data_IF_667984551973
#
_entry.id   IF_667984551973
#
_cell.length_a   1.000
_cell.length_b   1.000
_cell.length_c   1.000
_cell.angle_alpha   90.00
_cell.angle_beta   90.00
_cell.angle_gamma   90.00
#
_symmetry.space_group_name_H-M   'P 1'
#
loop_
_entity.id
_entity.type
_entity.pdbx_description
1 polymer ?
#
# COMPACT_ATOMS: atom_id res chain seq x y z
N UNK A 1 24.98 -43.90 -63.27
CA UNK A 1 26.52 -44.08 -62.47
C UNK A 1 26.52 -43.00 -62.59
N UNK A 2 26.07 -42.08 -61.43
CA UNK A 2 26.67 -40.80 -61.67
C UNK A 2 26.32 -40.65 -60.15
N UNK A 3 27.21 -40.97 -58.70
CA UNK A 3 26.97 -40.21 -57.45
C UNK A 3 28.11 -39.82 -56.99
N UNK A 4 27.75 -38.36 -57.21
CA UNK A 4 28.78 -37.53 -55.75
C UNK A 4 28.26 -36.01 -55.78
N UNK A 5 27.77 -35.53 -55.07
CA UNK A 5 28.14 -34.20 -54.63
C UNK A 5 26.73 -33.53 -53.92
N UNK A 6 26.36 -34.21 -52.39
CA UNK A 6 25.48 -33.45 -52.02
C UNK A 6 25.38 -33.49 -50.24
N UNK A 7 26.37 -32.83 -49.92
CA UNK A 7 27.19 -32.56 -48.53
C UNK A 7 27.83 -31.48 -48.75
N UNK A 8 26.56 -30.61 -47.75
CA UNK A 8 27.12 -29.28 -46.95
C UNK A 8 26.23 -28.30 -47.27
N UNK A 9 25.39 -28.00 -46.34
CA UNK A 9 25.26 -26.74 -45.26
C UNK A 9 24.10 -26.85 -44.33
N UNK A 10 24.01 -27.48 -43.42
CA UNK A 10 23.84 -27.51 -41.92
C UNK A 10 23.30 -26.10 -41.48
N UNK A 11 22.27 -25.36 -41.37
CA UNK A 11 21.76 -24.33 -41.35
C UNK A 11 22.44 -23.96 -39.94
N UNK A 12 22.52 -22.11 -40.02
CA UNK A 12 23.31 -21.39 -38.65
C UNK A 12 22.13 -21.50 -37.86
N UNK A 13 22.04 -21.75 -36.39
CA UNK A 13 21.63 -21.90 -35.17
C UNK A 13 22.19 -20.74 -34.56
N UNK A 14 21.66 -19.85 -34.30
CA UNK A 14 22.66 -18.29 -34.13
C UNK A 14 22.71 -18.39 -32.24
N UNK A 15 24.28 -17.85 -32.05
CA UNK A 15 24.54 -17.94 -30.37
C UNK A 15 24.11 -17.09 -29.29
N UNK A 16 23.04 -16.37 -29.66
CA UNK A 16 22.03 -15.89 -28.69
C UNK A 16 21.59 -16.79 -27.18
N UNK A 17 21.87 -18.03 -27.16
CA UNK A 17 21.29 -19.29 -26.57
C UNK A 17 21.90 -19.28 -25.28
N UNK A 18 23.50 -19.21 -25.40
CA UNK A 18 24.13 -19.54 -24.19
C UNK A 18 24.61 -18.30 -23.40
N UNK A 19 24.63 -17.06 -23.63
CA UNK A 19 24.61 -15.78 -23.11
C UNK A 19 23.38 -15.25 -22.19
N UNK A 20 21.94 -15.63 -22.88
CA UNK A 20 20.55 -15.83 -22.15
C UNK A 20 20.73 -16.66 -20.86
N UNK A 21 21.04 -17.81 -21.07
CA UNK A 21 21.48 -18.64 -20.12
C UNK A 21 22.19 -18.45 -18.76
N UNK A 22 23.65 -18.29 -19.11
CA UNK A 22 24.91 -17.14 -18.61
C UNK A 22 24.19 -16.64 -17.18
N UNK A 23 23.50 -15.53 -18.51
CA UNK A 23 23.39 -14.23 -17.53
C UNK A 23 21.94 -14.63 -16.58
N UNK A 24 20.66 -15.79 -16.71
CA UNK A 24 19.81 -16.37 -16.16
C UNK A 24 20.16 -17.08 -14.84
N UNK A 25 21.34 -17.69 -15.36
CA UNK A 25 22.08 -18.52 -13.68
C UNK A 25 22.73 -17.36 -13.21
N UNK A 26 23.28 -16.33 -13.08
CA UNK A 26 24.26 -15.75 -12.50
C UNK A 26 22.71 -14.25 -11.83
N UNK A 27 21.93 -14.40 -12.44
CA UNK A 27 20.79 -13.36 -11.90
C UNK A 27 20.44 -14.58 -10.66
N UNK A 28 19.86 -15.98 -10.72
CA UNK A 28 19.51 -16.96 -9.92
C UNK A 28 20.45 -17.30 -8.90
N UNK A 29 21.79 -17.00 -9.26
CA UNK A 29 23.04 -17.08 -8.35
C UNK A 29 22.87 -16.39 -7.01
N UNK A 30 22.75 -14.93 -7.45
CA UNK A 30 22.49 -13.89 -6.56
C UNK A 30 21.40 -13.88 -5.68
N UNK A 31 20.46 -13.99 -6.07
CA UNK A 31 19.22 -14.13 -5.70
C UNK A 31 19.14 -15.15 -4.44
N UNK A 32 19.45 -16.57 -4.89
CA UNK A 32 19.53 -17.46 -4.19
C UNK A 32 20.37 -17.11 -2.69
N UNK A 33 21.44 -16.45 -2.99
CA UNK A 33 22.68 -16.08 -1.83
C UNK A 33 21.85 -15.07 -1.09
N UNK A 34 20.99 -14.06 -1.75
CA UNK A 34 21.05 -12.64 -0.92
C UNK A 34 19.98 -13.62 0.27
N UNK A 35 18.68 -14.53 -0.48
CA UNK A 35 17.63 -14.56 0.25
C UNK A 35 18.35 -15.62 1.48
N UNK A 36 18.74 -17.01 1.12
CA UNK A 36 19.69 -17.58 2.23
C UNK A 36 20.09 -16.94 3.46
N UNK A 37 21.46 -15.96 2.76
CA UNK A 37 22.13 -14.80 4.13
C UNK A 37 20.61 -14.35 4.46
N UNK A 38 19.86 -13.44 4.11
CA UNK A 38 18.57 -13.09 4.87
C UNK A 38 17.80 -14.21 5.85
N UNK A 39 18.19 -15.34 5.34
CA UNK A 39 16.96 -16.25 6.69
C UNK A 39 18.07 -16.73 7.62
N UNK A 40 19.28 -16.90 7.19
CA UNK A 40 20.39 -17.24 8.06
C UNK A 40 20.25 -15.73 9.35
N UNK A 41 21.09 -14.78 8.86
CA UNK A 41 21.56 -14.16 9.72
C UNK A 41 20.52 -13.06 10.19
N UNK A 42 19.25 -12.53 9.53
CA UNK A 42 18.50 -11.88 9.12
C UNK A 42 18.39 -10.53 8.41
N UNK A 43 17.23 -10.05 7.47
CA UNK A 43 17.10 -8.81 6.93
C UNK A 43 17.78 -7.55 6.92
N UNK A 44 18.34 -7.26 8.46
CA UNK A 44 18.89 -6.17 8.46
C UNK A 44 20.62 -5.92 8.48
N UNK A 45 20.39 -6.92 8.47
CA UNK A 45 22.64 -8.05 9.04
C UNK A 45 23.25 -8.11 7.62
N UNK A 46 22.30 -8.40 6.72
CA UNK A 46 23.16 -8.88 5.49
C UNK A 46 23.91 -7.31 4.87
N UNK A 47 25.20 -7.74 3.66
CA UNK A 47 25.29 -6.24 2.78
C UNK A 47 25.84 -7.33 1.53
N UNK A 48 26.15 -6.17 1.01
CA UNK A 48 26.13 -6.66 -0.56
C UNK A 48 27.71 -7.40 -0.71
N UNK A 49 28.61 -7.18 0.02
CA UNK A 49 29.74 -8.07 0.46
C UNK A 49 29.17 -9.62 0.89
N UNK A 50 28.47 -9.57 1.81
CA UNK A 50 28.09 -11.41 2.33
C UNK A 50 27.75 -11.74 0.80
N UNK A 51 26.38 -10.87 0.43
CA UNK A 51 25.81 -11.59 -0.62
C UNK A 51 26.50 -12.20 -2.42
N UNK A 52 28.00 -11.04 -2.40
CA UNK A 52 28.66 -11.36 -3.46
C UNK A 52 30.12 -12.70 -3.02
N UNK A 53 29.97 -12.77 -1.77
CA UNK A 53 31.07 -13.55 -1.45
C UNK A 53 30.20 -15.06 -1.30
N UNK A 54 28.63 -14.84 -1.46
CA UNK A 54 28.23 -16.35 -0.82
C UNK A 54 27.70 -16.85 -3.13
N UNK A 55 27.63 -15.67 -3.94
CA UNK A 55 27.25 -15.81 -5.02
C UNK A 55 28.68 -16.06 -5.63
N UNK A 56 29.40 -15.98 -5.05
CA UNK A 56 30.80 -15.59 -6.10
C UNK A 56 30.89 -14.87 -6.85
N UNK A 57 30.35 -13.74 -6.95
CA UNK A 57 30.56 -12.70 -8.13
C UNK A 57 30.97 -11.43 -7.33
N UNK A 58 31.77 -10.56 -8.31
CA UNK A 58 32.14 -9.26 -7.51
C UNK A 58 31.00 -8.32 -7.25
N UNK A 59 31.17 -7.45 -7.15
CA UNK A 59 30.37 -6.07 -6.72
C UNK A 59 30.00 -5.32 -7.86
N UNK A 60 30.65 -5.56 -8.67
CA UNK A 60 30.19 -4.86 -9.69
C UNK A 60 29.34 -5.45 -10.71
N UNK A 61 29.59 -6.97 -10.48
CA UNK A 61 29.14 -8.03 -11.11
C UNK A 61 27.53 -7.83 -10.47
N UNK A 62 27.55 -7.44 -9.38
CA UNK A 62 25.61 -7.92 -8.61
C UNK A 62 25.21 -6.49 -8.47
N UNK A 63 25.49 -4.95 -9.42
CA UNK A 63 25.10 -4.06 -9.56
C UNK A 63 25.00 -4.30 -11.00
N UNK A 64 25.06 -4.89 -11.30
CA UNK A 64 24.61 -4.96 -13.39
C UNK A 64 23.66 -5.83 -13.49
N UNK A 65 22.85 -6.53 -12.10
CA UNK A 65 21.78 -7.25 -11.92
C UNK A 65 20.38 -6.72 -11.07
N UNK A 66 21.49 -5.83 -9.86
CA UNK A 66 20.59 -5.43 -8.79
C UNK A 66 21.23 -4.02 -8.20
N UNK A 67 19.83 -3.11 -7.88
CA UNK A 67 20.32 -1.75 -7.86
C UNK A 67 20.75 -1.84 -6.08
N UNK A 68 20.29 -2.82 -5.23
CA UNK A 68 20.19 -2.68 -3.93
C UNK A 68 20.67 -4.12 -3.19
N UNK A 69 20.87 -4.25 -1.90
CA UNK A 69 21.01 -5.49 -1.15
C UNK A 69 19.21 -6.24 -1.08
N UNK A 70 18.70 -5.17 -0.56
CA UNK A 70 16.94 -5.16 -0.97
C UNK A 70 16.61 -5.88 -2.08
N UNK A 71 16.78 -5.36 -3.24
CA UNK A 71 16.33 -5.95 -4.57
C UNK A 71 16.62 -7.14 -4.79
N UNK A 72 17.69 -7.60 -4.15
CA UNK A 72 18.49 -8.86 -4.89
C UNK A 72 17.70 -10.10 -3.56
N UNK A 73 17.05 -9.55 -2.60
CA UNK A 73 16.38 -10.13 -1.31
C UNK A 73 15.00 -10.40 -1.53
N UNK A 74 14.35 -9.50 -1.35
CA UNK A 74 12.92 -9.18 -1.75
C UNK A 74 12.36 -9.35 -3.20
N UNK A 75 13.38 -9.11 -4.58
CA UNK A 75 13.49 -8.96 -5.60
C UNK A 75 12.98 -7.96 -6.10
N UNK A 76 13.29 -7.76 -7.55
CA UNK A 76 13.14 -6.30 -8.54
C UNK A 76 11.93 -5.58 -8.23
N UNK A 77 12.55 -3.86 -8.09
CA UNK A 77 11.09 -3.11 -7.56
C UNK A 77 10.49 -3.15 -9.29
N UNK A 78 9.25 -3.20 -9.27
CA UNK A 78 8.37 -3.18 -10.30
C UNK A 78 8.42 -1.88 -10.82
N UNK A 79 8.66 -1.85 -11.82
CA UNK A 79 9.02 -0.44 -13.03
C UNK A 79 7.65 0.20 -13.45
N UNK A 80 7.96 1.56 -13.39
CA UNK A 80 6.41 2.25 -13.79
C UNK A 80 5.82 1.87 -15.07
N UNK A 81 4.84 1.61 -15.45
CA UNK A 81 4.46 1.14 -17.03
C UNK A 81 4.52 2.63 -17.42
N UNK A 82 5.26 2.03 -18.98
CA UNK A 82 4.79 2.96 -19.80
C UNK A 82 3.80 3.59 -20.32
N UNK A 83 3.80 4.72 -20.76
CA UNK A 83 2.76 5.09 -21.57
C UNK A 83 1.86 3.92 -22.59
N UNK A 84 2.57 3.63 -23.61
CA UNK A 84 2.21 2.66 -24.75
C UNK A 84 1.87 1.18 -23.65
N UNK A 85 2.53 0.77 -22.34
CA UNK A 85 1.94 0.13 -22.02
C UNK A 85 0.55 -0.16 -21.06
N UNK A 86 0.10 1.13 -20.46
CA UNK A 86 -0.74 2.11 -20.19
C UNK A 86 -1.79 1.50 -20.86
N UNK A 87 -1.85 2.71 -22.25
CA UNK A 87 -2.94 2.88 -22.76
C UNK A 87 -3.19 1.55 -23.90
N UNK A 88 -2.13 0.59 -24.26
CA UNK A 88 -2.88 -1.02 -24.42
C UNK A 88 -3.93 -1.52 -23.04
N UNK A 89 -3.27 -1.62 -22.11
CA UNK A 89 -4.02 -2.41 -21.02
C UNK A 89 -5.57 -1.63 -20.68
N UNK A 90 -5.45 -0.33 -20.78
CA UNK A 90 -6.60 0.40 -20.32
C UNK A 90 -7.65 0.28 -21.40
N UNK A 91 -7.16 0.56 -23.00
CA UNK A 91 -7.68 0.62 -24.09
C UNK A 91 -8.69 -0.94 -24.04
N UNK A 92 -7.69 -1.52 -23.50
CA UNK A 92 -8.39 -3.32 -23.38
C UNK A 92 -9.68 -3.33 -22.97
N UNK A 93 -10.12 -2.17 -21.69
CA UNK A 93 -11.48 -2.31 -21.34
C UNK A 93 -11.57 -0.83 -20.64
N UNK A 94 -12.21 -0.78 -21.94
CA UNK A 94 -12.97 0.41 -21.89
C UNK A 94 -14.41 0.57 -21.05
N UNK A 95 -14.24 1.22 -20.34
CA UNK A 95 -15.32 1.74 -18.76
C UNK A 95 -15.03 0.75 -17.97
N UNK A 96 -14.29 0.15 -17.67
CA UNK A 96 -13.96 -0.63 -16.70
C UNK A 96 -12.03 -0.49 -16.05
N UNK A 97 -11.58 1.19 -15.75
CA UNK A 97 -10.50 1.56 -15.13
C UNK A 97 -9.48 0.00 -14.30
N UNK A 98 -10.58 -0.69 -13.82
CA UNK A 98 -9.76 -1.54 -12.70
C UNK A 98 -9.64 -2.37 -13.51
N UNK A 99 -10.05 -3.59 -14.54
CA UNK A 99 -9.65 -4.56 -15.44
C UNK A 99 -8.64 -4.02 -16.48
N UNK A 100 -8.18 -2.76 -16.64
CA UNK A 100 -7.40 -2.44 -17.68
C UNK A 100 -6.25 -1.70 -16.46
N UNK A 101 -6.24 -2.06 -15.32
CA UNK A 101 -5.29 -2.17 -14.53
C UNK A 101 -4.78 -3.24 -13.73
N UNK A 102 -5.48 -4.31 -13.84
CA UNK A 102 -5.44 -5.90 -13.41
C UNK A 102 -4.34 -6.51 -14.39
N UNK A 103 -4.82 -5.83 -15.86
CA UNK A 103 -4.05 -6.20 -16.73
C UNK A 103 -2.95 -5.61 -17.29
N UNK A 104 -2.69 -4.71 -16.66
CA UNK A 104 -1.35 -3.71 -17.13
C UNK A 104 -0.53 -4.52 -15.60
N UNK A 105 -0.87 -4.50 -14.67
CA UNK A 105 -0.04 -4.49 -12.87
C UNK A 105 -0.10 -6.18 -12.63
N UNK A 106 -0.91 -6.79 -12.79
CA UNK A 106 -0.86 -8.41 -12.11
C UNK A 106 0.14 -8.88 -12.87
N UNK A 107 0.41 -8.87 -14.53
CA UNK A 107 1.30 -9.65 -15.09
C UNK A 107 2.68 -9.07 -14.82
N UNK A 108 2.50 -8.28 -14.81
CA UNK A 108 3.71 -7.86 -14.53
C UNK A 108 4.47 -7.61 -13.07
N UNK A 109 3.90 -7.70 -12.20
CA UNK A 109 4.62 -8.29 -10.67
C UNK A 109 4.24 -9.60 -11.17
N UNK A 110 3.58 -10.56 -11.52
CA UNK A 110 3.83 -11.96 -11.53
C UNK A 110 4.79 -12.66 -12.46
N UNK A 111 5.45 -11.75 -13.54
CA UNK A 111 6.01 -11.99 -14.52
C UNK A 111 7.92 -12.38 -14.24
N UNK A 112 8.12 -12.56 -13.20
CA UNK A 112 9.38 -12.90 -12.52
C UNK A 112 9.45 -14.18 -12.50
N UNK A 113 10.24 -15.42 -13.58
CA UNK A 113 10.66 -16.08 -13.44
C UNK A 113 11.81 -16.57 -12.36
N UNK A 114 11.05 -16.85 -11.47
CA UNK A 114 11.98 -17.64 -10.45
C UNK A 114 12.04 -19.47 -9.81
N UNK A 115 12.56 -19.77 -9.38
CA UNK A 115 12.84 -21.53 -9.52
C UNK A 115 12.24 -21.60 -7.76
N UNK A 116 10.79 -22.24 -8.26
CA UNK A 116 10.56 -22.88 -6.77
C UNK A 116 10.77 -22.70 -5.77
N UNK A 117 11.90 -22.97 -5.15
CA UNK A 117 12.97 -23.25 -4.30
C UNK A 117 12.96 -21.43 -3.69
N UNK A 118 13.56 -20.80 -4.42
CA UNK A 118 13.74 -19.41 -4.49
C UNK A 118 12.41 -18.64 -3.91
N UNK A 119 11.26 -19.10 -4.42
CA UNK A 119 10.22 -18.68 -4.59
C UNK A 119 9.71 -19.15 -2.53
N UNK A 120 9.93 -20.14 -2.55
CA UNK A 120 9.14 -20.70 -1.17
C UNK A 120 10.06 -20.23 -0.04
N UNK A 121 11.83 -19.30 -0.14
CA UNK A 121 12.99 -19.26 0.76
C UNK A 121 12.11 -17.60 0.76
N UNK A 122 11.69 -16.99 -0.30
CA UNK A 122 11.10 -15.46 -0.29
C UNK A 122 9.54 -15.39 0.70
N UNK A 123 8.93 -16.31 0.44
CA UNK A 123 7.68 -16.42 1.26
C UNK A 123 7.78 -16.72 2.58
N UNK A 124 8.52 -17.63 3.06
CA UNK A 124 9.42 -17.48 4.27
C UNK A 124 10.24 -16.62 4.95
N UNK A 125 11.02 -15.65 4.46
CA UNK A 125 11.70 -14.65 4.68
C UNK A 125 10.36 -13.24 4.58
N UNK A 126 9.42 -13.07 4.08
CA UNK A 126 8.17 -11.85 4.37
C UNK A 126 7.79 -12.39 5.47
N UNK A 127 6.72 -13.96 5.68
CA UNK A 127 6.00 -13.99 6.80
C UNK A 127 6.96 -14.22 8.30
N UNK A 128 8.64 -14.64 8.03
CA UNK A 128 9.16 -14.85 8.86
C UNK A 128 9.92 -13.36 9.60
N UNK A 129 10.42 -12.32 8.78
CA UNK A 129 11.06 -11.23 9.19
C UNK A 129 10.19 -10.15 8.76
N UNK A 130 9.75 -9.01 10.03
CA UNK A 130 8.95 -7.98 9.64
C UNK A 130 9.86 -6.52 9.04
N UNK A 131 10.80 -6.42 8.82
CA UNK A 131 11.88 -6.07 8.65
C UNK A 131 11.62 -6.32 6.82
N UNK A 132 11.98 -7.21 6.46
CA UNK A 132 11.59 -7.83 4.60
C UNK A 132 10.27 -7.48 4.21
N UNK A 133 9.17 -7.65 5.50
CA UNK A 133 7.85 -7.73 4.96
C UNK A 133 7.48 -5.76 4.84
N UNK A 134 7.88 -5.50 5.73
CA UNK A 134 7.73 -3.90 5.45
C UNK A 134 8.67 -2.91 4.37
N UNK A 135 10.00 -3.95 3.99
CA UNK A 135 10.56 -3.25 2.60
C UNK A 135 9.50 -3.69 1.18
N UNK A 136 9.30 -4.89 1.64
CA UNK A 136 8.32 -5.62 0.40
C UNK A 136 7.32 -4.23 0.31
N UNK A 137 6.27 -4.00 1.23
CA UNK A 137 5.27 -3.28 1.31
C UNK A 137 5.47 -2.01 0.89
N UNK A 138 6.32 -1.41 1.38
CA UNK A 138 6.53 -0.23 0.89
C UNK A 138 7.31 0.06 -0.75
N UNK A 139 7.76 -0.36 -1.20
CA UNK A 139 8.32 -1.01 -2.38
C UNK A 139 6.63 -0.94 -3.46
N UNK A 140 5.77 -1.59 -2.82
CA UNK A 140 4.64 -1.99 -3.76
C UNK A 140 3.31 -0.41 -3.04
N UNK A 141 4.05 0.09 -2.24
CA UNK A 141 3.19 1.67 -2.06
C UNK A 141 3.48 2.42 -3.26
N UNK A 142 4.94 2.56 -3.71
CA UNK A 142 5.39 3.47 -4.62
C UNK A 142 5.00 3.17 -6.20
N UNK A 143 4.63 1.77 -6.42
CA UNK A 143 4.49 1.23 -7.66
C UNK A 143 2.61 1.80 -7.37
N UNK A 144 1.64 1.84 -6.48
CA UNK A 144 0.71 2.83 -6.32
C UNK A 144 0.71 3.68 -6.71
N UNK A 145 1.38 4.60 -6.33
CA UNK A 145 1.61 5.81 -6.90
C UNK A 145 1.84 6.34 -8.19
N UNK A 146 2.84 5.54 -8.66
CA UNK A 146 3.15 5.71 -10.14
C UNK A 146 1.98 5.38 -11.21
N UNK A 147 1.04 3.68 -10.65
CA UNK A 147 0.15 3.39 -11.44
C UNK A 147 -1.03 4.79 -11.01
N UNK A 148 -1.22 5.55 -10.23
CA UNK A 148 -1.99 6.47 -10.40
C UNK A 148 -1.89 7.70 -10.94
N UNK A 149 -0.96 8.23 -11.32
CA UNK A 149 -0.46 8.83 -12.39
C UNK A 149 -1.30 8.73 -13.53
N UNK A 150 -0.39 7.24 -14.02
CA UNK A 150 -0.50 6.63 -15.13
C UNK A 150 -1.73 6.62 -15.38
N UNK A 151 -2.87 6.35 -14.74
CA UNK A 151 -4.14 5.79 -14.68
C UNK A 151 -5.04 7.75 -14.97
N UNK A 152 -4.50 8.35 -14.07
CA UNK A 152 -5.02 9.66 -14.15
C UNK A 152 -4.74 10.49 -15.16
N UNK A 153 -3.39 10.13 -16.04
CA UNK A 153 -2.90 10.75 -17.39
C UNK A 153 -4.01 9.91 -18.47
N UNK A 154 -4.18 8.73 -18.48
CA UNK A 154 -4.78 8.04 -19.51
C UNK A 154 -6.44 8.52 -19.41
N UNK A 155 -7.14 8.54 -18.06
CA UNK A 155 -8.15 9.43 -18.07
C UNK A 155 -8.43 10.31 -18.18
N UNK A 156 -7.64 11.32 -18.19
CA UNK A 156 -7.33 12.52 -18.73
C UNK A 156 -7.44 12.99 -20.16
N UNK A 157 -7.07 12.03 -21.22
CA UNK A 157 -6.41 11.36 -22.12
C UNK A 157 -8.13 11.23 -22.90
N UNK A 158 -8.55 10.37 -22.44
CA UNK A 158 -9.73 9.53 -22.64
C UNK A 158 -11.29 9.64 -22.04
N UNK A 159 -11.37 11.06 -21.78
CA UNK A 159 -12.85 11.03 -20.92
C UNK A 159 -14.31 10.59 -20.94
N UNK A 160 -13.98 9.74 -22.48
CA UNK A 160 -15.27 8.74 -22.49
C UNK A 160 -15.43 7.30 -22.17
N UNK A 161 -14.17 7.22 -21.78
CA UNK A 161 -13.97 5.82 -20.72
C UNK A 161 -13.78 6.51 -19.31
N UNK A 162 -13.89 7.20 -18.51
CA UNK A 162 -14.06 7.68 -17.36
C UNK A 162 -15.51 7.25 -16.84
N UNK A 163 -15.39 6.81 -15.63
CA UNK A 163 -16.83 6.55 -14.95
C UNK A 163 -16.89 7.83 -13.84
N UNK A 164 -16.24 8.58 -13.38
CA UNK A 164 -16.39 9.75 -12.63
C UNK A 164 -15.66 10.83 -13.47
N UNK A 165 -16.93 11.73 -14.71
CA UNK A 165 -16.42 12.64 -15.27
C UNK A 165 -15.92 13.61 -14.04
N UNK A 166 -15.17 14.31 -15.27
CA UNK A 166 -14.17 15.37 -14.90
C UNK A 166 -13.36 15.39 -13.41
N UNK A 167 -13.28 14.10 -13.24
CA UNK A 167 -12.60 13.81 -11.82
C UNK A 167 -11.81 12.37 -11.83
N UNK A 168 -10.53 12.66 -12.91
CA UNK A 168 -9.66 11.72 -13.31
C UNK A 168 -8.83 11.06 -12.40
N UNK A 169 -8.53 12.51 -11.33
CA UNK A 169 -7.00 11.53 -10.50
C UNK A 169 -8.07 10.77 -9.50
N UNK A 170 -9.41 11.19 -8.90
CA UNK A 170 -10.27 10.54 -8.18
C UNK A 170 -10.45 9.34 -8.31
N UNK A 171 -11.07 8.83 -9.60
CA UNK A 171 -11.38 7.66 -10.06
C UNK A 171 -10.13 6.78 -10.38
N UNK A 172 -9.15 7.12 -10.94
CA UNK A 172 -7.48 6.63 -11.25
C UNK A 172 -7.03 6.45 -9.34
N UNK A 173 -7.32 6.95 -8.36
CA UNK A 173 -7.02 6.48 -7.10
C UNK A 173 -7.94 5.94 -6.06
N UNK A 174 -9.27 5.52 -6.67
CA UNK A 174 -10.15 4.46 -6.33
C UNK A 174 -9.86 2.95 -7.08
N UNK A 175 -9.53 3.23 -7.98
CA UNK A 175 -9.20 2.13 -9.17
C UNK A 175 -8.09 1.50 -8.65
N UNK A 176 -6.94 2.24 -8.31
CA UNK A 176 -5.49 1.85 -8.07
C UNK A 176 -5.41 1.27 -6.73
N UNK A 177 -6.47 1.94 -6.08
CA UNK A 177 -6.58 1.23 -4.64
C UNK A 177 -6.93 -0.12 -4.73
N UNK A 178 -8.35 -0.43 -5.21
CA UNK A 178 -8.96 -1.37 -5.08
C UNK A 178 -7.80 -3.12 -6.15
N UNK A 179 -7.38 -2.33 -6.94
CA UNK A 179 -6.79 -3.19 -7.64
C UNK A 179 -4.95 -3.57 -6.19
N UNK A 180 -4.92 -2.98 -5.73
CA UNK A 180 -4.04 -2.72 -4.63
C UNK A 180 -4.77 -3.59 -3.44
N UNK A 181 -5.68 -3.66 -2.93
CA UNK A 181 -6.50 -4.10 -1.98
C UNK A 181 -6.73 -5.88 -2.73
N UNK A 182 -6.96 -5.65 -3.84
CA UNK A 182 -7.23 -7.39 -4.75
C UNK A 182 -5.85 -7.88 -4.41
N UNK A 183 -4.81 -7.70 -4.72
CA UNK A 183 -3.57 -8.35 -4.55
C UNK A 183 -2.87 -8.18 -3.30
N UNK A 184 -3.46 -7.52 -2.26
CA UNK A 184 -3.32 -7.89 -1.40
C UNK A 184 -3.41 -9.14 -0.31
N UNK A 185 -5.33 -8.73 -0.31
CA UNK A 185 -5.95 -9.99 0.00
C UNK A 185 -5.75 -11.67 -0.58
N UNK A 186 -5.20 -11.63 -1.87
CA UNK A 186 -4.84 -12.96 -2.60
C UNK A 186 -2.92 -13.03 -2.01
N UNK A 187 -2.28 -12.75 -1.71
CA UNK A 187 -0.98 -12.79 -1.07
C UNK A 187 -1.42 -12.93 -0.03
N UNK A 188 -2.31 -12.58 1.14
CA UNK A 188 -2.98 -13.27 3.01
C UNK A 188 -2.37 -12.09 3.50
N UNK A 189 -2.06 -10.53 2.71
CA UNK A 189 -1.84 -9.60 3.42
C UNK A 189 -0.23 -9.27 3.19
N UNK A 190 0.21 -9.48 1.49
CA UNK A 190 1.79 -10.10 0.95
C UNK A 190 3.14 -11.01 1.87
N UNK A 191 1.84 -12.04 2.68
CA UNK A 191 2.63 -13.17 3.66
C UNK A 191 3.46 -13.97 2.12
N UNK A 192 2.63 -14.01 1.06
CA UNK A 192 3.16 -14.83 -0.05
C UNK A 192 3.24 -14.08 -1.29
N UNK A 193 4.57 -13.44 -2.03
CA UNK A 193 4.38 -12.77 -3.40
C UNK A 193 3.86 -13.10 -4.38
N UNK A 194 2.60 -12.43 -5.01
CA UNK A 194 1.86 -11.98 -5.47
C UNK A 194 1.76 -13.32 -7.06
N UNK A 195 3.41 -13.43 -7.61
CA UNK A 195 3.76 -14.46 -8.62
C UNK A 195 3.74 -15.91 -7.85
N UNK A 196 3.52 -16.19 -6.30
CA UNK A 196 3.39 -17.65 -6.70
C UNK A 196 1.79 -18.19 -6.09
N UNK A 197 0.94 -16.98 -6.41
CA UNK A 197 -0.46 -17.09 -6.31
C UNK A 197 -0.82 -17.49 -7.79
N UNK A 198 -1.71 -19.05 -7.36
CA UNK A 198 -2.41 -19.58 -8.81
C UNK A 198 -3.18 -18.62 -9.60
N UNK A 199 -2.36 -19.13 -11.21
CA UNK A 199 -3.52 -17.57 -11.69
C UNK A 199 -3.66 -16.54 -11.17
N UNK A 200 -2.82 -15.52 -10.74
CA UNK A 200 -2.92 -14.86 -9.73
C UNK A 200 -4.01 -13.44 -10.31
N UNK A 201 -3.99 -13.55 -11.83
CA UNK A 201 -4.81 -12.32 -12.23
C UNK A 201 -6.14 -13.14 -12.03
N UNK A 202 -6.59 -14.34 -12.57
CA UNK A 202 -8.01 -14.39 -12.41
C UNK A 202 -8.07 -14.64 -10.56
N UNK A 203 -7.46 -14.84 -9.85
CA UNK A 203 -7.62 -14.50 -8.52
C UNK A 203 -7.99 -13.34 -7.72
N UNK A 204 -7.34 -12.23 -8.63
CA UNK A 204 -7.25 -10.65 -8.00
C UNK A 204 -8.78 -10.83 -8.67
N UNK A 205 -9.06 -11.02 -9.84
CA UNK A 205 -10.73 -10.60 -10.28
C UNK A 205 -11.86 -11.28 -9.29
N UNK A 206 -11.70 -12.25 -8.74
CA UNK A 206 -12.45 -12.86 -7.87
C UNK A 206 -12.37 -12.04 -6.23
N UNK A 207 -11.59 -11.83 -5.84
CA UNK A 207 -11.02 -10.32 -5.20
C UNK A 207 -11.87 -9.28 -5.01
N UNK A 208 -11.67 -8.57 -6.71
CA UNK A 208 -12.88 -7.60 -6.94
C UNK A 208 -13.99 -7.67 -6.87
N UNK A 209 -14.71 -8.69 -6.80
CA UNK A 209 -15.86 -9.54 -6.42
C UNK A 209 -16.61 -9.34 -5.26
N UNK A 210 -15.52 -10.11 -4.30
CA UNK A 210 -15.60 -9.86 -3.36
C UNK A 210 -15.97 -8.52 -2.33
N UNK A 211 -14.78 -7.81 -2.85
CA UNK A 211 -14.49 -6.16 -2.83
C UNK A 211 -16.24 -5.39 -3.36
N UNK A 212 -16.60 -5.98 -4.58
CA UNK A 212 -17.93 -5.34 -4.69
C UNK A 212 -19.13 -5.81 -3.73
N UNK A 213 -18.95 -6.80 -3.02
CA UNK A 213 -19.97 -7.68 -2.25
C UNK A 213 -20.00 -6.60 -0.94
N UNK A 214 -18.85 -6.49 -0.68
CA UNK A 214 -18.49 -5.75 0.63
C UNK A 214 -18.58 -4.18 0.77
N UNK A 215 -18.64 -3.21 -0.64
CA UNK A 215 -18.73 -1.85 -0.49
C UNK A 215 -20.42 -1.83 -0.84
N UNK A 216 -21.30 -3.02 -0.85
CA UNK A 216 -23.21 -3.21 -0.90
C UNK A 216 -23.03 -2.67 -2.53
N UNK A 217 -22.46 -3.05 -3.61
CA UNK A 217 -23.02 -3.04 -5.01
C UNK A 217 -23.99 -4.16 -4.87
N UNK A 218 -24.54 -5.08 -3.77
CA UNK A 218 -25.58 -6.31 -3.92
C UNK A 218 -26.77 -6.12 -2.96
N UNK A 219 -26.83 -4.79 -2.28
CA UNK A 219 -28.17 -4.72 -1.76
C UNK A 219 -28.60 -3.49 -2.03
N UNK A 220 -30.33 -3.18 -2.00
CA UNK A 220 -30.63 -2.55 -2.01
C UNK A 220 -30.85 -1.36 -0.94
N UNK A 221 -30.83 0.26 -1.08
CA UNK A 221 -30.34 1.59 -0.05
C UNK A 221 -29.97 1.27 1.22
N UNK A 222 -28.91 2.48 1.09
CA UNK A 222 -27.72 2.90 2.39
C UNK A 222 -28.77 3.74 3.10
N UNK A 223 -28.45 3.23 4.43
CA UNK A 223 -29.63 4.22 5.40
C UNK A 223 -29.28 5.74 5.27
N UNK A 224 -29.96 6.71 5.50
CA UNK A 224 -29.55 8.07 5.24
C UNK A 224 -28.09 8.41 5.97
N UNK A 225 -27.59 9.55 5.65
CA UNK A 225 -26.22 9.90 6.20
C UNK A 225 -26.55 10.67 7.52
N UNK A 226 -27.49 10.46 8.75
CA UNK A 226 -27.27 10.53 10.05
C UNK A 226 -27.30 8.89 10.47
N UNK A 227 -27.42 8.10 9.77
CA UNK A 227 -27.58 6.54 10.79
C UNK A 227 -25.90 6.23 10.50
N UNK A 228 -24.95 6.54 9.08
CA UNK A 228 -23.99 6.23 8.77
C UNK A 228 -22.66 6.03 9.71
N UNK A 229 -22.66 6.72 10.60
CA UNK A 229 -21.10 6.39 12.26
C UNK A 229 -22.37 7.56 13.35
N UNK A 230 -22.58 6.08 14.21
CA UNK A 230 -22.70 5.87 15.34
C UNK A 230 -21.34 6.20 15.67
N UNK A 231 -20.91 6.76 15.84
CA UNK A 231 -19.37 7.35 16.34
C UNK A 231 -19.87 7.06 18.09
N UNK A 232 -18.42 6.95 19.03
CA UNK A 232 -18.88 7.15 20.15
C UNK A 232 -19.35 8.52 20.55
N UNK A 233 -20.65 9.21 21.23
CA UNK A 233 -20.87 9.97 21.63
C UNK A 233 -19.51 10.38 22.13
N UNK A 234 -18.97 11.33 21.48
CA UNK A 234 -17.89 12.33 22.77
C UNK A 234 -17.81 11.62 24.22
N UNK A 235 -17.19 11.02 24.77
CA UNK A 235 -17.27 10.92 26.06
C UNK A 235 -17.46 12.01 26.94
N UNK A 236 -18.83 12.46 27.33
CA UNK A 236 -19.45 13.46 28.68
C UNK A 236 -17.65 13.64 29.15
N UNK A 237 -16.94 15.00 28.81
CA UNK A 237 -16.33 15.84 29.19
C UNK A 237 -15.24 15.00 29.61
N UNK A 238 -14.42 14.58 28.98
CA UNK A 238 -12.95 13.41 28.93
C UNK A 238 -12.15 14.91 30.01
N UNK A 239 -11.93 14.31 31.51
CA UNK A 239 -12.13 15.47 32.88
C UNK A 239 -10.49 15.86 32.07
N UNK A 240 -10.97 17.58 32.09
CA UNK A 240 -10.33 18.13 31.90
C UNK A 240 -8.30 17.94 31.88
N UNK A 241 -7.94 17.42 30.69
CA UNK A 241 -6.81 16.43 31.05
C UNK A 241 -5.90 17.20 31.84
N UNK A 242 -5.67 16.42 32.66
CA UNK A 242 -4.41 17.14 33.90
C UNK A 242 -3.75 18.19 33.57
N UNK A 243 -2.98 19.11 34.22
CA UNK A 243 -2.18 19.83 33.63
C UNK A 243 -0.80 18.71 33.29
N UNK A 244 -0.26 18.05 33.67
CA UNK A 244 0.70 16.96 32.93
C UNK A 244 0.89 16.84 31.80
N UNK A 245 -1.03 16.38 31.50
CA UNK A 245 -0.91 15.42 30.27
C UNK A 245 -0.69 16.46 29.04
N UNK A 246 -1.52 17.65 29.12
CA UNK A 246 -1.41 19.36 28.63
C UNK A 246 0.29 19.85 28.38
N UNK A 247 1.00 19.68 29.57
CA UNK A 247 2.18 20.25 29.46
C UNK A 247 3.36 19.09 28.32
N UNK A 248 2.73 18.03 28.58
CA UNK A 248 3.33 16.65 27.67
C UNK A 248 2.93 17.18 26.43
N UNK A 249 1.71 17.58 25.45
CA UNK A 249 1.20 17.58 24.33
C UNK A 249 2.04 18.77 23.78
N UNK A 250 2.01 19.99 24.73
CA UNK A 250 2.58 21.11 24.33
C UNK A 250 4.18 21.36 23.97
N UNK A 251 5.30 20.00 24.72
CA UNK A 251 6.17 19.74 24.84
C UNK A 251 6.41 18.70 23.30
N UNK A 252 5.34 17.75 23.07
CA UNK A 252 5.11 16.96 21.85
C UNK A 252 5.42 17.64 20.55
N UNK A 253 4.16 18.67 20.81
CA UNK A 253 3.74 19.62 19.06
C UNK A 253 4.94 20.77 19.26
N UNK A 254 5.83 21.45 20.00
CA UNK A 254 6.47 22.08 19.87
C UNK A 254 8.16 21.03 19.17
N UNK A 255 7.96 19.79 20.02
CA UNK A 255 8.98 19.05 19.37
C UNK A 255 9.05 18.43 17.76
N UNK A 256 7.66 18.29 17.39
CA UNK A 256 7.24 18.23 16.07
C UNK A 256 7.44 19.00 15.09
N UNK A 257 6.73 20.03 15.44
CA UNK A 257 7.04 21.48 14.85
C UNK A 257 8.41 21.76 13.96
N UNK A 258 9.23 21.87 15.49
CA UNK A 258 10.63 21.81 15.25
C UNK A 258 11.09 21.06 14.03
N UNK A 259 10.67 19.41 14.15
CA UNK A 259 11.86 18.93 13.62
C UNK A 259 10.94 18.98 11.95
N UNK A 260 9.41 19.31 11.93
CA UNK A 260 8.97 19.09 10.34
C UNK A 260 9.12 20.14 9.68
N UNK A 261 9.73 21.26 10.65
CA UNK A 261 9.58 22.91 9.91
C UNK A 261 11.61 22.85 9.51
N UNK A 262 11.75 22.52 10.15
CA UNK A 262 14.05 22.30 9.68
C UNK A 262 14.12 21.42 8.84
N UNK A 263 13.20 19.87 8.49
CA UNK A 263 13.19 19.69 7.37
C UNK A 263 12.37 20.11 6.27
N UNK A 264 11.43 20.97 5.94
CA UNK A 264 11.50 21.63 5.18
C UNK A 264 12.13 22.52 5.00
N UNK A 265 13.02 23.39 5.28
CA UNK A 265 13.96 24.45 5.36
C UNK A 265 15.44 23.72 5.14
N UNK A 266 15.63 22.64 5.33
CA UNK A 266 17.12 22.25 5.32
C UNK A 266 17.41 20.67 4.58
N UNK A 267 16.42 20.16 4.32
CA UNK A 267 16.16 18.67 4.06
C UNK A 267 15.92 17.63 4.93
N UNK A 268 15.34 16.47 5.04
CA UNK A 268 15.44 15.46 5.81
C UNK A 268 16.39 14.99 6.17
N UNK A 269 17.39 14.66 5.52
CA UNK A 269 18.86 14.34 6.08
C UNK A 269 19.64 15.02 7.01
N UNK A 270 19.40 16.78 6.88
CA UNK A 270 20.11 17.89 7.36
C UNK A 270 19.04 18.19 8.70
N UNK A 271 18.41 16.84 9.22
CA UNK A 271 18.05 17.61 10.40
C UNK A 271 18.53 16.87 12.06
N UNK A 272 19.04 17.58 12.55
CA UNK A 272 19.66 16.93 13.82
C UNK A 272 18.89 17.06 15.03
N UNK A 273 18.93 15.69 16.16
CA UNK A 273 18.16 15.87 17.29
C UNK A 273 18.49 17.20 18.04
N UNK A 274 20.14 17.44 18.24
CA UNK A 274 20.56 18.72 19.06
C UNK A 274 20.07 20.26 18.50
N UNK A 275 19.46 20.59 17.03
CA UNK A 275 18.81 21.65 16.83
C UNK A 275 17.24 21.48 17.32
N UNK A 276 16.71 20.41 16.73
CA UNK A 276 15.01 20.08 17.04
C UNK A 276 14.96 20.40 19.21
N UNK A 277 16.05 19.80 19.85
CA UNK A 277 16.21 20.22 21.37
C UNK A 277 16.30 21.74 21.73
N UNK A 278 16.93 22.28 21.15
CA UNK A 278 17.65 23.57 21.24
C UNK A 278 16.23 24.46 20.66
N UNK A 279 15.56 24.14 19.17
CA UNK A 279 14.58 24.87 19.67
C UNK A 279 13.26 25.17 20.36
N UNK A 280 12.92 23.43 20.33
CA UNK A 280 12.15 23.27 21.34
C UNK A 280 12.18 23.67 23.07
N UNK A 281 13.81 24.07 23.23
CA UNK A 281 13.80 24.34 25.05
C UNK A 281 13.71 23.22 25.79
N UNK A 282 14.32 21.67 25.21
CA UNK A 282 14.37 20.26 25.73
C UNK A 282 15.40 19.82 25.70
N UNK A 283 16.51 18.89 26.91
CA UNK A 283 17.27 18.23 26.77
C UNK A 283 17.05 16.66 25.90
N UNK A 284 18.12 16.72 25.51
CA UNK A 284 18.24 15.09 24.44
C UNK A 284 17.22 13.96 25.03
N UNK A 285 17.98 13.80 26.25
CA UNK A 285 17.02 12.79 27.04
C UNK A 285 15.38 12.78 27.14
N UNK A 286 14.77 14.19 27.31
CA UNK A 286 13.63 14.43 27.09
C UNK A 286 12.91 14.26 25.64
N UNK A 287 13.86 14.54 24.53
CA UNK A 287 13.43 14.19 23.24
C UNK A 287 12.98 12.50 23.35
N UNK A 288 13.80 11.64 23.92
CA UNK A 288 14.05 10.39 23.61
C UNK A 288 13.18 9.58 24.67
N UNK A 289 12.41 10.95 25.35
CA UNK A 289 11.19 10.12 26.17
C UNK A 289 9.81 10.23 25.69
N UNK A 290 10.16 10.98 23.88
CA UNK A 290 9.22 11.46 23.15
C UNK A 290 9.24 10.76 21.79
N UNK A 291 9.78 10.96 21.25
CA UNK A 291 10.35 10.16 19.96
C UNK A 291 11.61 9.27 19.95
N UNK A 292 11.30 7.91 19.34
CA UNK A 292 12.76 7.04 19.47
C UNK A 292 13.97 7.59 18.46
N UNK A 293 13.31 8.43 17.38
CA UNK A 293 14.68 8.90 16.43
C UNK A 293 14.07 10.42 15.89
N UNK A 294 14.94 11.08 15.45
CA UNK A 294 14.47 12.46 14.63
C UNK A 294 13.34 11.93 13.50
N UNK A 295 13.36 10.77 13.11
CA UNK A 295 12.33 10.54 11.54
C UNK A 295 10.98 10.20 12.01
N UNK A 296 10.66 9.81 13.57
CA UNK A 296 9.83 9.55 14.31
C UNK A 296 8.77 10.90 14.33
N UNK A 297 9.63 11.70 15.12
CA UNK A 297 9.55 13.42 15.04
C UNK A 297 9.14 13.96 13.97
N UNK A 298 9.89 13.58 12.52
CA UNK A 298 9.63 14.54 11.23
C UNK A 298 8.47 14.01 10.17
N UNK A 299 7.93 12.82 10.67
CA UNK A 299 7.31 11.99 9.52
C UNK A 299 6.10 11.49 10.40
N UNK A 300 5.97 11.34 11.86
CA UNK A 300 5.94 10.82 12.79
C UNK A 300 5.64 9.47 12.63
N UNK A 301 4.94 9.24 13.86
CA UNK A 301 4.59 7.24 14.43
C UNK A 301 3.57 6.88 13.81
N UNK A 302 3.35 5.23 13.66
CA UNK A 302 2.34 4.87 13.52
C UNK A 302 1.39 4.88 14.21
N UNK A 303 -0.32 5.25 13.82
CA UNK A 303 -1.30 5.73 14.48
C UNK A 303 -1.60 4.51 15.12
N UNK A 304 -1.92 4.49 16.54
CA UNK A 304 -2.17 4.29 17.86
C UNK A 304 -3.27 3.45 17.63
N UNK A 305 -3.96 2.40 16.65
CA UNK A 305 -5.02 2.20 16.25
C UNK A 305 -5.45 1.61 17.62
N UNK A 306 -7.07 1.91 17.88
CA UNK A 306 -7.90 1.18 19.21
C UNK A 306 -7.74 -0.38 19.06
N UNK A 307 -7.83 -0.52 20.21
CA UNK A 307 -7.77 -2.28 20.09
C UNK A 307 -8.66 -2.78 21.66
N UNK A 308 -9.33 -4.37 21.39
CA UNK A 308 -9.66 -4.74 22.56
C UNK A 308 -11.18 -4.19 22.38
N UNK A 309 -11.79 -4.24 23.40
CA UNK A 309 -13.18 -3.56 23.57
C UNK A 309 -13.39 -2.47 23.07
N UNK A 310 -12.47 -1.08 22.77
CA UNK A 310 -12.67 0.07 22.76
C UNK A 310 -12.67 -0.11 20.74
N UNK A 311 -11.72 -1.02 20.23
CA UNK A 311 -11.96 -0.85 18.98
C UNK A 311 -13.94 -1.68 18.96
N UNK A 312 -13.76 -2.90 19.71
CA UNK A 312 -15.52 -3.46 19.17
C UNK A 312 -16.30 -2.83 19.17
N UNK A 313 -16.49 -1.41 20.45
CA UNK A 313 -17.36 -1.01 20.68
C UNK A 313 -17.39 0.29 19.41
N UNK A 314 -16.86 0.22 18.76
CA UNK A 314 -17.10 1.56 17.45
C UNK A 314 -17.42 0.56 16.28
N UNK A 315 -16.63 -0.79 16.13
CA UNK A 315 -16.76 -1.73 15.11
C UNK A 315 -18.25 -1.95 15.08
N UNK A 316 -18.39 -2.35 16.37
CA UNK A 316 -20.19 -2.97 16.51
C UNK A 316 -21.21 -2.79 15.67
N UNK A 317 -21.68 -1.16 16.12
CA UNK A 317 -22.28 -0.41 15.39
C UNK A 317 -22.75 -0.76 13.84
N UNK A 318 -21.44 -1.17 13.02
CA UNK A 318 -21.20 -0.93 11.89
C UNK A 318 -21.24 -2.42 11.23
N UNK A 319 -21.58 -3.58 11.45
CA UNK A 319 -20.99 -4.79 11.91
C UNK A 319 -22.10 -5.33 10.03
N UNK A 320 -22.49 -4.39 9.43
CA UNK A 320 -23.05 -4.53 7.99
C UNK A 320 -22.36 -3.71 6.95
N UNK A 321 -21.27 -2.95 7.90
CA UNK A 321 -20.73 -1.59 6.34
C UNK A 321 -19.55 -1.77 7.54
N UNK A 322 -18.66 -2.88 6.99
CA UNK A 322 -17.46 -2.80 7.39
C UNK A 322 -16.24 -1.90 6.91
N UNK A 323 -16.41 -1.38 5.80
CA UNK A 323 -15.57 -0.48 5.35
C UNK A 323 -15.94 0.96 5.92
N UNK A 324 -17.10 1.15 6.33
CA UNK A 324 -17.98 2.81 7.28
C UNK A 324 -17.21 2.26 8.72
N UNK A 325 -17.01 1.00 9.29
CA UNK A 325 -16.73 0.51 10.53
C UNK A 325 -14.96 0.82 10.61
N UNK A 326 -14.35 0.49 9.27
CA UNK A 326 -13.11 1.15 9.59
C UNK A 326 -12.50 2.23 9.82
N UNK A 327 -13.55 3.37 9.32
CA UNK A 327 -13.35 4.54 9.16
C UNK A 327 -13.68 5.28 10.10
N UNK A 328 -14.66 4.96 10.84
CA UNK A 328 -15.14 4.62 12.55
C UNK A 328 -13.51 4.73 13.06
N UNK A 329 -12.72 3.46 12.94
CA UNK A 329 -12.37 3.10 13.79
C UNK A 329 -11.01 4.00 13.86
N UNK A 330 -10.43 4.53 12.60
CA UNK A 330 -9.53 5.24 12.21
C UNK A 330 -9.83 6.70 12.70
N UNK A 331 -11.00 7.10 12.38
CA UNK A 331 -11.22 8.36 13.07
C UNK A 331 -11.29 8.74 14.66
N UNK A 332 -11.80 7.13 15.34
CA UNK A 332 -11.74 7.18 16.96
C UNK A 332 -10.01 7.44 16.86
N UNK A 333 -9.25 6.35 16.46
CA UNK A 333 -7.86 6.62 16.79
C UNK A 333 -6.93 8.10 17.21
N UNK A 334 -7.70 8.26 15.24
CA UNK A 334 -7.07 9.97 14.81
C UNK A 334 -7.50 11.01 16.37
N UNK A 335 -8.54 11.20 16.57
CA UNK A 335 -8.89 11.79 17.69
C UNK A 335 -8.32 11.84 18.84
N UNK A 336 -8.15 10.37 19.39
CA UNK A 336 -7.94 10.18 20.47
C UNK A 336 -5.81 10.28 20.64
N UNK A 337 -5.14 10.52 18.93
CA UNK A 337 -3.91 10.80 19.13
C UNK A 337 -3.82 12.04 19.07
N UNK A 338 -4.98 12.87 18.94
CA UNK A 338 -5.02 14.75 19.19
C UNK A 338 -3.42 15.17 18.68
N UNK A 339 -3.85 14.58 17.19
CA UNK A 339 -2.42 14.74 15.66
C UNK A 339 -2.64 16.70 15.97
N UNK A 340 -1.45 17.69 15.91
CA UNK A 340 -1.76 18.83 15.71
C UNK A 340 -1.73 18.96 14.41
N UNK A 341 -2.81 19.88 13.70
CA UNK A 341 -2.80 20.07 12.45
C UNK A 341 -2.02 20.68 11.46
N UNK A 342 -1.11 21.91 12.24
CA UNK A 342 -0.17 22.39 11.56
C UNK A 342 1.05 21.69 11.11
N UNK A 343 1.41 20.17 12.23
CA UNK A 343 2.35 19.12 12.31
C UNK A 343 2.04 18.56 10.99
N UNK A 344 0.85 18.05 11.01
CA UNK A 344 0.78 17.03 9.25
C UNK A 344 0.45 17.54 8.21
N UNK A 345 -0.12 19.32 8.18
CA UNK A 345 0.18 20.01 6.66
C UNK A 345 1.19 20.00 6.63
N UNK A 346 2.60 20.10 7.76
CA UNK A 346 3.69 20.76 7.24
C UNK A 346 4.29 19.27 6.63
N UNK A 347 4.14 18.07 7.58
CA UNK A 347 3.99 16.57 7.01
C UNK A 347 3.94 16.26 5.57
N UNK A 348 2.94 16.67 5.31
CA UNK A 348 2.40 16.45 3.75
C UNK A 348 2.99 17.11 2.59
N UNK A 349 3.16 17.88 3.39
CA UNK A 349 3.90 19.14 2.20
C UNK A 349 5.21 19.06 2.38
N UNK A 350 6.40 18.12 3.41
CA UNK A 350 7.49 17.87 3.28
C UNK A 350 7.37 16.30 2.55
N UNK A 351 6.46 15.79 2.35
CA UNK A 351 6.65 14.55 1.68
C UNK A 351 6.40 14.95 -0.21
N UNK A 352 5.16 15.73 -0.19
CA UNK A 352 5.25 16.26 -1.57
C UNK A 352 6.68 16.72 -1.85
N UNK A 353 7.83 17.51 -0.76
CA UNK A 353 9.07 17.95 -1.60
C UNK A 353 9.90 17.07 -1.54
N UNK A 354 9.89 16.04 -0.87
CA UNK A 354 11.46 15.22 -0.50
C UNK A 354 10.79 13.72 -0.49
N UNK A 355 11.89 12.95 -1.56
CA UNK A 355 11.63 11.18 -1.75
C UNK A 355 11.92 10.66 -0.49
N UNK A 356 13.08 10.98 0.40
CA UNK A 356 13.27 10.29 1.29
C UNK A 356 12.11 10.56 2.48
N UNK A 357 11.64 11.57 3.11
CA UNK A 357 10.40 11.84 4.14
C UNK A 357 9.37 11.25 3.53
N UNK A 358 9.04 10.94 1.94
CA UNK A 358 7.66 10.11 1.90
C UNK A 358 7.83 8.70 1.82
N UNK A 359 9.48 8.16 1.98
CA UNK A 359 9.71 6.69 2.31
C UNK A 359 9.67 6.34 3.37
N UNK A 360 10.26 7.26 4.39
CA UNK A 360 10.09 6.90 5.98
C UNK A 360 8.44 7.22 6.26
N UNK A 361 7.62 7.83 5.69
CA UNK A 361 6.21 8.21 5.79
C UNK A 361 5.54 7.19 5.38
N UNK A 362 6.04 6.35 4.28
CA UNK A 362 5.53 5.19 3.83
C UNK A 362 5.16 3.92 4.47
N UNK A 363 6.36 3.71 5.28
CA UNK A 363 6.94 2.75 6.29
C UNK A 363 5.72 2.85 7.69
N UNK A 364 5.53 4.28 8.06
CA UNK A 364 4.69 4.82 9.14
C UNK A 364 3.26 4.00 8.80
N UNK A 365 2.76 4.46 7.50
CA UNK A 365 1.22 3.67 7.50
C UNK A 365 1.19 2.33 6.99
N UNK A 366 2.12 1.63 6.21
CA UNK A 366 2.83 0.52 6.42
C UNK A 366 2.45 -0.34 7.81
N UNK A 367 2.96 0.20 8.82
CA UNK A 367 2.98 -0.34 10.04
C UNK A 367 1.03 -0.22 10.88
N UNK A 368 0.52 1.35 10.36
CA UNK A 368 -0.76 1.42 10.83
C UNK A 368 -1.92 0.83 10.34
N UNK A 369 -1.34 0.30 8.77
CA UNK A 369 -2.32 -0.23 8.33
C UNK A 369 -2.13 -1.73 8.39
N UNK A 370 -1.47 -2.55 8.84
CA UNK A 370 -1.44 -3.60 9.43
C UNK A 370 -1.96 -4.08 10.79
N UNK A 371 -1.62 -3.22 11.46
CA UNK A 371 -2.16 -2.98 13.09
C UNK A 371 -3.91 -2.62 13.03
N UNK A 372 -4.27 -1.90 11.69
CA UNK A 372 -5.75 -1.60 11.60
C UNK A 372 -6.27 -3.05 10.95
N UNK A 373 -5.97 -3.57 9.93
CA UNK A 373 -5.99 -5.09 9.63
C UNK A 373 -6.41 -5.94 10.49
N UNK A 374 -5.29 -6.29 11.69
CA UNK A 374 -4.84 -7.39 12.70
C UNK A 374 -6.36 -7.07 13.85
N UNK A 375 -6.91 -6.04 13.86
CA UNK A 375 -8.09 -5.34 15.06
C UNK A 375 -8.73 -5.71 14.09
N UNK A 376 -9.49 -5.41 12.88
CA UNK A 376 -10.38 -5.55 12.26
C UNK A 376 -10.69 -7.38 11.88
N UNK A 377 -9.59 -8.27 11.49
CA UNK A 377 -9.67 -9.34 11.33
C UNK A 377 -9.84 -10.14 12.94
N UNK A 378 -9.67 -9.64 14.23
CA UNK A 378 -9.74 -10.40 15.29
C UNK A 378 -10.91 -10.22 15.67
N UNK A 379 -11.73 -8.71 15.26
CA UNK A 379 -13.03 -8.66 15.58
C UNK A 379 -13.92 -9.59 14.79
N UNK A 380 -13.94 -9.69 13.63
CA UNK A 380 -14.30 -10.76 12.89
C UNK A 380 -14.48 -12.27 13.24
N UNK A 381 -13.30 -12.39 13.24
CA UNK A 381 -13.37 -13.89 14.28
C UNK A 381 -13.79 -14.48 15.49
N UNK A 382 -13.97 -13.32 16.04
CA UNK A 382 -14.70 -12.81 18.11
C UNK A 382 -16.71 -12.94 17.58
N UNK A 383 -17.12 -12.13 16.10
CA UNK A 383 -18.06 -12.14 15.84
C UNK A 383 -18.83 -12.35 14.20
N UNK A 384 -18.69 -13.53 14.35
CA UNK A 384 -18.87 -14.71 12.70
C UNK A 384 -19.99 -13.79 12.50
N UNK A 385 -20.80 -13.19 12.77
CA UNK A 385 -22.57 -12.89 12.61
C UNK A 385 -22.60 -11.61 11.61
N UNK A 386 -21.36 -11.25 11.67
CA UNK A 386 -20.95 -9.60 10.93
C UNK A 386 -19.82 -10.19 9.48
N UNK A 387 -19.30 -11.21 9.28
CA UNK A 387 -18.77 -11.55 8.22
C UNK A 387 -19.65 -11.62 7.06
N UNK A 388 -19.58 -10.82 6.19
CA UNK A 388 -20.06 -10.95 4.41
C UNK A 388 -19.36 -12.10 3.93
N UNK A 389 -18.01 -12.31 4.11
CA UNK A 389 -16.81 -13.36 3.33
C UNK A 389 -16.77 -14.62 4.39
N UNK A 390 -17.61 -15.27 4.53
CA UNK A 390 -17.30 -16.40 5.42
C UNK A 390 -16.42 -17.57 5.51
N UNK A 391 -15.47 -17.89 6.31
CA UNK A 391 -14.54 -18.28 6.89
C UNK A 391 -13.24 -17.45 6.30
N UNK A 392 -13.02 -16.35 6.03
CA UNK A 392 -12.24 -15.69 5.10
C UNK A 392 -11.91 -13.91 5.96
N UNK A 393 -11.98 -14.35 7.62
CA UNK A 393 -11.82 -12.91 8.04
C UNK A 393 -10.72 -11.79 7.85
N UNK A 394 -9.92 -13.16 7.28
CA UNK A 394 -8.37 -11.77 6.63
C UNK A 394 -8.88 -10.95 5.68
N UNK A 395 -9.34 -11.65 4.48
CA UNK A 395 -9.27 -11.62 3.77
C UNK A 395 -10.49 -10.18 3.86
N UNK A 396 -11.56 -10.30 3.94
CA UNK A 396 -12.45 -9.39 4.54
C UNK A 396 -12.04 -8.17 5.56
N UNK A 397 -10.88 -8.30 6.25
CA UNK A 397 -10.47 -7.19 6.94
C UNK A 397 -9.08 -6.08 5.78
N UNK A 398 -8.87 -7.11 5.28
CA UNK A 398 -8.00 -6.54 4.33
C UNK A 398 -8.54 -5.98 3.32
N UNK A 399 -9.74 -6.04 2.79
CA UNK A 399 -10.57 -5.57 1.59
C UNK A 399 -11.17 -4.24 2.24
N UNK A 400 -12.37 -4.74 3.69
CA UNK A 400 -13.05 -2.99 4.11
C UNK A 400 -11.52 -2.07 4.61
N UNK A 401 -10.87 -2.66 4.74
CA UNK A 401 -9.43 -1.27 4.86
C UNK A 401 -8.73 -0.81 4.12
N UNK A 402 -9.05 -1.39 3.41
CA UNK A 402 -8.32 -0.72 1.57
C UNK A 402 -9.41 0.14 1.39
N UNK A 403 -10.74 -0.29 1.25
CA UNK A 403 -12.05 0.80 0.74
C UNK A 403 -12.25 1.45 1.94
N UNK A 404 -12.09 1.51 3.18
CA UNK A 404 -11.77 2.68 3.99
C UNK A 404 -10.59 3.55 3.62
N UNK A 405 -9.47 3.19 3.48
CA UNK A 405 -8.25 3.88 2.87
C UNK A 405 -9.00 4.82 1.51
N UNK A 406 -9.18 4.22 0.59
CA UNK A 406 -9.56 4.67 -0.95
C UNK A 406 -10.49 5.74 -0.51
N UNK A 407 -11.54 5.80 0.62
CA UNK A 407 -11.96 7.13 0.91
C UNK A 407 -11.84 7.93 1.22
N UNK A 408 -10.89 7.83 2.65
CA UNK A 408 -10.35 8.81 2.95
C UNK A 408 -9.20 9.57 2.03
N UNK A 409 -8.13 8.22 1.15
CA UNK A 409 -7.57 8.95 0.41
C UNK A 409 -7.80 9.88 -0.55
N UNK A 410 -9.03 10.19 -1.08
CA UNK A 410 -10.19 11.31 -2.14
C UNK A 410 -10.49 12.36 -1.28
N UNK A 411 -10.25 12.32 -0.09
CA UNK A 411 -10.84 13.49 0.89
C UNK A 411 -10.34 14.26 0.51
N UNK A 412 -11.15 15.87 -0.07
CA UNK A 412 -9.99 17.37 -0.56
C UNK A 412 -9.56 17.45 0.51
N UNK A 413 -9.97 17.37 2.21
CA UNK A 413 -8.91 17.82 2.87
C UNK A 413 -7.84 16.98 3.54
N UNK A 414 -7.64 15.77 2.77
CA UNK A 414 -7.07 14.41 3.27
C UNK A 414 -7.36 13.61 4.51
N UNK A 415 -6.43 13.09 4.95
CA UNK A 415 -6.49 11.92 6.49
C UNK A 415 -6.83 13.09 7.22
N UNK A 416 -6.33 14.49 7.66
CA UNK A 416 -6.65 15.22 8.51
C UNK A 416 -8.02 15.95 8.34
N UNK A 417 -8.93 16.26 7.62
CA UNK A 417 -9.96 16.31 7.37
C UNK A 417 -10.94 15.41 8.52
N UNK A 418 -10.34 14.26 8.79
CA UNK A 418 -11.01 13.50 9.86
C UNK A 418 -10.83 13.55 11.16
N UNK A 419 -9.82 14.38 11.23
CA UNK A 419 -10.02 14.56 13.08
C UNK A 419 -10.10 16.30 13.23
N UNK A 420 -10.49 16.92 12.26
CA UNK A 420 -10.92 18.58 12.53
C UNK A 420 -12.44 18.33 12.31
N UNK A 421 -13.30 17.69 11.51
CA UNK A 421 -14.40 17.64 11.45
C UNK A 421 -15.18 16.52 10.98
N UNK A 422 -15.12 15.44 12.41
CA UNK A 422 -15.71 14.23 12.53
C UNK A 422 -16.86 14.22 11.34
N UNK A 423 -18.36 14.83 11.22
CA UNK A 423 -19.50 14.68 10.74
C UNK A 423 -19.58 15.41 9.19
N UNK A 424 -18.46 16.21 8.68
CA UNK A 424 -18.09 16.63 7.75
C UNK A 424 -17.20 15.45 6.84
N UNK A 425 -16.47 14.58 7.62
CA UNK A 425 -15.81 13.98 7.31
C UNK A 425 -16.27 12.59 6.76
N UNK A 426 -17.58 12.46 7.60
CA UNK A 426 -18.23 11.36 7.56
C UNK A 426 -19.34 11.07 6.08
N UNK A 427 -19.62 12.56 5.86
CA UNK A 427 -20.23 12.78 4.56
C UNK A 427 -19.24 12.60 3.55
N UNK A 428 -18.58 13.42 3.98
CA UNK A 428 -17.44 13.18 2.16
C UNK A 428 -16.92 12.00 2.42
N UNK A 429 -16.30 10.92 3.17
CA UNK A 429 -16.51 9.84 2.98
C UNK A 429 -17.63 8.41 2.52
N UNK A 430 -18.70 9.07 2.89
CA UNK A 430 -19.70 8.33 2.22
C UNK A 430 -20.17 8.72 0.54
N UNK A 431 -19.59 9.74 0.10
CA UNK A 431 -19.54 9.74 -1.13
C UNK A 431 -18.05 9.43 -1.65
N UNK A 432 -17.87 9.56 -1.08
CA UNK A 432 -16.13 8.47 -1.71
C UNK A 432 -16.27 7.14 -1.79
N UNK A 433 -17.36 6.54 -1.21
CA UNK A 433 -17.71 5.13 -0.79
C UNK A 433 -18.66 5.10 -2.15
N UNK A 434 -19.77 5.86 -2.71
CA UNK A 434 -20.44 6.19 -4.00
C UNK A 434 -19.85 6.20 -4.86
N UNK A 435 -18.37 7.34 -5.34
CA UNK A 435 -17.55 7.05 -5.61
C UNK A 435 -16.97 5.85 -6.22
N UNK A 436 -16.17 4.83 -4.95
CA UNK A 436 -15.79 3.92 -5.48
C UNK A 436 -16.93 2.62 -5.78
N UNK A 437 -17.93 2.85 -5.52
CA UNK A 437 -19.04 1.47 -5.57
C UNK A 437 -19.20 1.70 -7.31
N UNK A 438 -19.41 3.25 -7.85
CA UNK A 438 -19.61 3.82 -9.52
C UNK A 438 -17.94 3.31 -10.15
N UNK A 439 -16.32 3.40 -9.44
CA UNK A 439 -15.62 3.05 -10.24
C UNK A 439 -15.43 1.57 -9.94
N UNK A 440 -15.94 0.51 -9.28
CA UNK A 440 -15.94 -0.85 -9.34
C UNK A 440 -17.27 -1.69 -10.07
N UNK A 441 -18.29 -0.59 -10.79
CA UNK A 441 -19.51 -1.18 -11.63
C UNK A 441 -18.70 -1.72 -12.94
N UNK A 442 -18.97 -2.92 -13.32
CA UNK A 442 -18.95 -3.67 -14.35
C UNK A 442 -19.50 -2.56 -15.65
N UNK A 443 -18.96 -2.76 -16.52
CA UNK A 443 -19.56 -1.74 -17.85
C UNK A 443 -21.32 -2.35 -18.33
N UNK A 444 -22.26 -1.74 -18.01
CA UNK A 444 -23.60 -2.16 -18.30
C UNK A 444 -23.31 -2.51 -20.18
N UNK A 445 -23.43 -3.60 -20.79
CA UNK A 445 -23.10 -3.89 -22.01
C UNK A 445 -23.98 -3.41 -23.00
N UNK A 446 -23.59 -2.68 -23.92
CA UNK A 446 -23.78 -1.20 -24.35
C UNK A 446 -25.72 -2.08 -25.33
N UNK A 447 -26.44 -1.49 -24.39
CA UNK A 447 -27.85 -2.28 -25.10
C UNK A 447 -28.18 -1.56 -26.39
N UNK A 448 -27.42 -1.03 -27.59
CA UNK A 448 -27.10 -0.40 -28.60
C UNK A 448 -27.04 -1.73 -29.98
N UNK A 449 -27.47 -2.42 -29.92
CA UNK A 449 -27.46 -3.66 -30.79
C UNK A 449 -28.99 -4.45 -31.15
N UNK A 450 -29.63 -3.76 -30.79
CA UNK A 450 -31.53 -4.01 -31.21
C UNK A 450 -32.42 -3.30 -31.58
N UNK A 451 -31.97 -2.37 -32.66
CA UNK A 451 -33.11 -1.68 -33.42
C UNK A 451 -32.18 -1.20 -34.70
N UNK A 452 -32.44 -1.83 -35.70
CA UNK A 452 -31.81 -2.01 -37.04
C UNK A 452 -32.18 -3.38 -37.65
#
# INVERSE_FOLDING_TARGET
MIERNAMGKAADGHPVSARVRRRKATDQAIAAAAVEAALELGFDRVTVEMICSAAGVSRSTFFNYYSSRDAAIIGRTIAAPTPEQTDRAMSGHPGSPVDGLLDLVVPAVASFATGPELRTARARLLAGQPAALRQYSAGLILVQNNLTEAAEAWLTAHPESARLPGRPRVEATLAVTAVYAAMQAVTGGWSIPLREVPDPLAACHCVIESLRTLVGLREPTPPGPAEILKLPVPAEEVPATGLRERKRRDTESRLELAAVRFALERGFAGVTVDEICREAVVSRSTFFNYFPAREAAIVGRPLEVLTGAAAADVLAPHGNDLPTGVFALMAESLMRARVNPDVARLRTELALKEQAARDAGTATLVDAGEALMNVVRDWLIANPQHARLPGQPAAEAVLASNAAYAGVSVLRAGWLAVAGDPEASAATFAAAMDDLRTVLEDRAPDNTAESA
#
